data_IF_661471543254
#
_entry.id   IF_661471543254
#
_cell.length_a   1.000
_cell.length_b   1.000
_cell.length_c   1.000
_cell.angle_alpha   90.00
_cell.angle_beta   90.00
_cell.angle_gamma   90.00
#
_symmetry.space_group_name_H-M   'P 1'
#
loop_
_entity.id
_entity.type
_entity.pdbx_description
1 polymer ?
#
# COMPACT_ATOMS: atom_id res chain seq x y z
N UNK A 1 32.23 -51.03 44.58
CA UNK A 1 31.56 -50.15 44.89
C UNK A 1 31.34 -49.23 43.26
N UNK A 2 30.31 -49.67 43.05
CA UNK A 2 29.76 -48.71 41.29
C UNK A 2 30.06 -47.38 41.70
N UNK A 3 30.69 -46.90 40.57
CA UNK A 3 30.49 -45.38 39.84
C UNK A 3 30.37 -45.58 38.34
N UNK A 4 29.32 -45.38 38.27
CA UNK A 4 28.80 -45.29 36.31
C UNK A 4 29.18 -44.26 36.07
N UNK A 5 30.14 -44.36 34.73
CA UNK A 5 30.27 -43.07 33.91
C UNK A 5 29.04 -42.67 33.38
N UNK A 6 28.60 -41.42 33.27
CA UNK A 6 28.08 -41.32 32.53
C UNK A 6 28.50 -41.03 30.99
N UNK A 7 27.47 -41.48 30.00
CA UNK A 7 28.02 -41.15 28.88
C UNK A 7 27.35 -39.80 28.58
N UNK A 8 28.17 -38.38 27.98
CA UNK A 8 28.09 -37.50 27.63
C UNK A 8 27.72 -37.48 26.11
N UNK A 9 27.17 -38.17 25.45
CA UNK A 9 26.48 -37.78 24.20
C UNK A 9 26.65 -36.31 23.44
N UNK A 10 27.61 -36.26 22.87
CA UNK A 10 27.61 -35.25 22.21
C UNK A 10 26.06 -34.80 21.33
N UNK A 11 25.68 -33.70 21.91
CA UNK A 11 24.80 -33.21 21.34
C UNK A 11 25.21 -31.92 20.16
N UNK A 12 25.38 -32.38 18.86
CA UNK A 12 25.88 -31.42 17.50
C UNK A 12 24.75 -30.48 17.71
N UNK A 13 25.56 -29.17 18.19
CA UNK A 13 24.81 -27.93 17.96
C UNK A 13 24.96 -28.45 16.65
N UNK A 14 23.02 -28.12 16.12
CA UNK A 14 22.50 -27.23 15.34
C UNK A 14 22.42 -26.03 15.04
N UNK A 15 22.98 -25.17 15.13
CA UNK A 15 22.55 -23.38 15.00
C UNK A 15 21.11 -23.55 14.52
N UNK A 16 20.28 -23.12 15.03
CA UNK A 16 18.55 -22.68 15.02
C UNK A 16 18.97 -21.18 14.83
N UNK A 17 19.27 -20.89 13.76
CA UNK A 17 18.97 -19.18 13.16
C UNK A 17 18.32 -20.26 11.87
N UNK A 18 17.02 -19.75 10.76
CA UNK A 18 17.47 -19.16 9.60
C UNK A 18 18.19 -18.28 9.37
N UNK A 19 19.52 -18.52 9.10
CA UNK A 19 19.91 -17.33 7.95
C UNK A 19 18.79 -17.59 6.73
N UNK A 20 18.04 -16.37 6.98
CA UNK A 20 17.59 -15.88 5.78
C UNK A 20 18.98 -15.99 5.18
N UNK A 21 19.09 -16.69 4.32
CA UNK A 21 20.38 -16.21 3.40
C UNK A 21 20.02 -15.00 2.90
N UNK A 22 21.04 -14.09 3.47
CA UNK A 22 21.97 -13.30 2.64
C UNK A 22 21.83 -13.58 1.45
N UNK A 23 21.04 -13.75 0.36
CA UNK A 23 20.76 -13.44 -1.00
C UNK A 23 21.48 -12.32 -0.74
N UNK A 24 22.99 -12.51 -0.56
CA UNK A 24 23.80 -10.73 -1.34
C UNK A 24 22.92 -9.94 -1.44
N UNK A 25 22.84 -9.04 -1.47
CA UNK A 25 21.93 -7.78 -1.79
C UNK A 25 22.77 -7.61 -3.26
N UNK A 26 21.62 -8.25 -4.28
CA UNK A 26 21.97 -8.13 -5.99
C UNK A 26 21.57 -6.77 -5.59
N UNK A 27 22.33 -5.54 -6.05
CA UNK A 27 22.37 -4.84 -6.69
C UNK A 27 20.65 -4.36 -7.01
N UNK A 28 19.67 -4.28 -6.36
CA UNK A 28 18.46 -3.78 -6.68
C UNK A 28 18.36 -2.73 -7.88
N UNK A 29 19.39 -2.64 -8.47
CA UNK A 29 19.79 -1.42 -9.90
C UNK A 29 19.47 -2.73 -11.14
N UNK A 30 19.95 -4.18 -10.26
CA UNK A 30 19.64 -4.89 -11.72
C UNK A 30 17.95 -5.47 -12.34
N UNK A 31 16.84 -5.31 -11.51
CA UNK A 31 15.69 -5.17 -11.40
C UNK A 31 14.74 -4.55 -12.80
N UNK A 32 15.48 -3.05 -12.28
CA UNK A 32 14.93 -2.06 -13.17
C UNK A 32 15.42 -2.42 -14.45
N UNK A 33 16.12 -3.29 -14.91
CA UNK A 33 17.14 -3.17 -16.34
C UNK A 33 15.96 -3.49 -17.56
N UNK A 34 15.28 -4.56 -17.02
CA UNK A 34 14.21 -5.12 -18.10
C UNK A 34 13.04 -4.16 -18.30
N UNK A 35 12.31 -3.93 -17.36
CA UNK A 35 11.53 -2.43 -17.42
C UNK A 35 11.81 -1.45 -18.24
N UNK A 36 13.39 -0.74 -18.54
CA UNK A 36 13.97 0.21 -18.82
C UNK A 36 14.09 -0.10 -20.46
N UNK A 37 13.68 -1.32 -20.94
CA UNK A 37 14.37 -1.53 -22.11
C UNK A 37 12.96 -1.11 -23.01
N UNK A 38 12.95 -1.33 -24.37
CA UNK A 38 12.14 -0.42 -25.34
C UNK A 38 11.24 -1.91 -24.77
N UNK A 39 11.42 -3.23 -25.59
CA UNK A 39 10.23 -4.04 -25.46
C UNK A 39 9.61 -4.17 -23.74
N UNK A 40 10.07 -3.96 -23.04
CA UNK A 40 9.88 -3.98 -21.08
C UNK A 40 8.73 -2.94 -21.37
N UNK A 41 9.25 -1.76 -21.84
CA UNK A 41 8.02 -0.42 -21.56
C UNK A 41 6.90 -0.84 -22.69
N UNK A 42 6.79 -1.64 -24.18
CA UNK A 42 5.71 -1.46 -24.45
C UNK A 42 4.94 -2.68 -24.11
N UNK A 43 5.44 -3.54 -23.35
CA UNK A 43 4.85 -4.71 -22.86
C UNK A 43 3.88 -4.15 -21.85
N UNK A 44 4.21 -3.51 -21.19
CA UNK A 44 3.53 -2.65 -19.44
C UNK A 44 2.65 -1.63 -20.25
N UNK A 45 3.21 -0.90 -21.17
CA UNK A 45 2.51 0.32 -21.58
C UNK A 45 0.88 -0.43 -22.31
N UNK A 46 1.35 -1.54 -22.78
CA UNK A 46 -0.04 -2.50 -23.52
C UNK A 46 -0.90 -2.48 -22.23
N UNK A 47 0.15 -3.55 -21.32
CA UNK A 47 -0.40 -4.20 -19.72
C UNK A 47 -1.53 -3.37 -18.98
N UNK A 48 -0.91 -2.00 -18.83
CA UNK A 48 -1.41 -1.18 -18.65
C UNK A 48 -2.68 -0.06 -18.90
N UNK A 49 -2.43 -0.34 -20.36
CA UNK A 49 -3.49 0.19 -21.07
C UNK A 49 -4.86 -0.67 -21.20
N UNK A 50 -5.07 -1.92 -20.94
CA UNK A 50 -5.74 -3.33 -20.77
C UNK A 50 -6.60 -3.28 -19.58
N UNK A 51 -6.10 -2.61 -18.79
CA UNK A 51 -6.48 -2.04 -17.10
C UNK A 51 -7.83 -1.49 -17.27
N UNK A 52 -7.84 -0.72 -18.47
CA UNK A 52 -9.28 0.65 -18.51
C UNK A 52 -10.07 -0.09 -19.52
N UNK A 53 -9.21 -1.12 -20.10
CA UNK A 53 -10.17 -1.53 -21.56
C UNK A 53 -11.20 -2.49 -21.34
N UNK A 54 -11.90 -2.85 -21.64
CA UNK A 54 -13.32 -4.27 -20.88
C UNK A 54 -12.32 -5.31 -21.87
N UNK A 55 -12.56 -5.03 -22.79
CA UNK A 55 -12.36 -5.75 -24.49
C UNK A 55 -11.48 -7.17 -23.66
N UNK A 56 -12.16 -8.23 -23.87
CA UNK A 56 -11.15 -9.33 -23.81
C UNK A 56 -11.27 -10.04 -22.15
N UNK A 57 -11.52 -8.68 -21.54
CA UNK A 57 -12.49 -9.24 -19.84
C UNK A 57 -13.40 -10.56 -19.71
N UNK A 58 -13.12 -11.57 -19.18
CA UNK A 58 -13.53 -13.11 -18.47
C UNK A 58 -13.90 -13.01 -17.36
N UNK A 59 -13.44 -12.09 -16.36
CA UNK A 59 -14.24 -11.90 -14.99
C UNK A 59 -14.29 -10.45 -14.64
N UNK A 60 -15.26 -10.68 -13.39
CA UNK A 60 -15.63 -9.30 -12.76
C UNK A 60 -15.49 -9.37 -11.61
N UNK A 61 -14.58 -8.53 -10.96
CA UNK A 61 -14.57 -8.66 -9.51
C UNK A 61 -15.42 -6.83 -9.01
N UNK A 62 -16.11 -7.22 -8.14
CA UNK A 62 -17.10 -6.29 -7.76
C UNK A 62 -16.97 -6.05 -5.90
N UNK A 63 -16.83 -4.38 -5.65
CA UNK A 63 -16.44 -4.44 -4.66
C UNK A 63 -17.07 -3.29 -3.93
N UNK A 64 -17.98 -3.47 -2.54
CA UNK A 64 -19.13 -2.24 -2.87
C UNK A 64 -19.99 -1.86 -3.97
N UNK A 65 -19.90 -1.08 -4.71
CA UNK A 65 -20.99 -0.30 -5.53
C UNK A 65 -19.66 -0.42 -6.54
N UNK A 66 -18.44 -0.41 -6.67
CA UNK A 66 -17.71 -0.53 -7.85
C UNK A 66 -17.61 -1.88 -8.64
N UNK A 67 -17.64 -2.03 -9.83
CA UNK A 67 -17.54 -3.14 -10.96
C UNK A 67 -16.04 -3.21 -11.61
N UNK A 68 -15.06 -4.10 -11.49
CA UNK A 68 -14.25 -3.83 -12.18
C UNK A 68 -14.21 -5.08 -13.42
N UNK A 69 -14.40 -4.88 -15.19
CA UNK A 69 -13.77 -5.95 -15.87
C UNK A 69 -12.61 -6.14 -15.88
N UNK A 70 -12.13 -7.67 -15.73
CA UNK A 70 -10.47 -7.63 -15.58
C UNK A 70 -10.72 -9.06 -16.30
N UNK A 71 -8.79 -9.55 -16.50
CA UNK A 71 -8.79 -10.46 -16.99
C UNK A 71 -8.08 -11.69 -16.69
N UNK A 72 -8.71 -12.82 -16.26
CA UNK A 72 -8.52 -14.01 -15.66
C UNK A 72 -7.09 -14.35 -15.72
N UNK A 73 -6.09 -14.31 -17.18
CA UNK A 73 -5.14 -15.12 -17.41
C UNK A 73 -4.15 -13.97 -16.60
N UNK A 74 -4.24 -12.50 -16.58
CA UNK A 74 -3.51 -11.47 -15.48
C UNK A 74 -3.64 -11.89 -14.21
N UNK A 75 -4.82 -11.75 -13.67
CA UNK A 75 -5.27 -11.79 -12.13
C UNK A 75 -5.14 -13.19 -11.31
N UNK A 76 -5.71 -14.38 -11.84
CA UNK A 76 -5.42 -15.88 -11.01
C UNK A 76 -3.72 -16.26 -11.34
N UNK A 77 -2.78 -15.75 -12.40
CA UNK A 77 -1.59 -15.74 -12.47
C UNK A 77 -0.84 -15.34 -11.62
N UNK A 78 -1.19 -14.06 -10.89
CA UNK A 78 -0.59 -13.66 -9.87
C UNK A 78 -1.33 -13.65 -8.43
N UNK A 79 -1.98 -13.93 -8.51
CA UNK A 79 -2.68 -14.67 -7.15
C UNK A 79 -3.58 -15.89 -6.79
N UNK A 80 -2.57 -16.42 -5.90
CA UNK A 80 -3.27 -17.99 -5.18
C UNK A 80 -4.75 -17.81 -5.18
N UNK A 81 -5.42 -16.79 -4.73
CA UNK A 81 -6.75 -16.62 -4.15
C UNK A 81 -7.44 -16.67 -5.83
N UNK A 82 -7.14 -15.40 -5.84
CA UNK A 82 -8.23 -15.57 -7.07
C UNK A 82 -8.40 -16.83 -8.24
N UNK A 83 -6.94 -17.08 -8.43
CA UNK A 83 -6.78 -18.43 -8.79
C UNK A 83 -7.66 -19.57 -8.45
N UNK A 84 -7.42 -19.98 -7.35
CA UNK A 84 -8.61 -21.21 -6.69
C UNK A 84 -10.30 -20.52 -6.41
N UNK A 85 -10.39 -19.01 -6.44
CA UNK A 85 -12.16 -19.28 -6.68
C UNK A 85 -12.49 -18.92 -7.98
N UNK A 86 -11.48 -18.58 -9.29
CA UNK A 86 -11.60 -19.05 -10.99
C UNK A 86 -12.06 -20.44 -11.31
N UNK A 87 -10.79 -21.48 -10.11
CA UNK A 87 -10.52 -22.81 -10.75
C UNK A 87 -11.22 -24.10 -10.21
N UNK A 88 -11.90 -23.24 -8.71
CA UNK A 88 -12.92 -24.00 -7.51
C UNK A 88 -14.29 -24.44 -7.84
N UNK A 89 -14.50 -25.42 -6.59
CA UNK A 89 -16.45 -25.95 -7.42
C UNK A 89 -17.19 -24.93 -6.53
N UNK A 90 -16.28 -23.08 -6.66
CA UNK A 90 -16.99 -22.55 -5.79
C UNK A 90 -18.02 -21.60 -7.04
N UNK A 91 -18.96 -20.49 -6.14
CA UNK A 91 -19.91 -20.07 -7.55
C UNK A 91 -18.97 -19.18 -8.53
N UNK A 92 -18.14 -18.33 -8.09
CA UNK A 92 -17.23 -17.41 -8.79
C UNK A 92 -16.58 -18.41 -9.82
N UNK A 93 -16.38 -19.57 -9.97
CA UNK A 93 -15.93 -20.49 -10.86
C UNK A 93 -16.91 -20.36 -11.91
N UNK A 94 -18.10 -20.34 -11.96
CA UNK A 94 -19.25 -20.34 -12.95
C UNK A 94 -19.85 -19.32 -13.18
N UNK A 95 -19.84 -17.83 -12.37
CA UNK A 95 -20.48 -16.71 -12.16
C UNK A 95 -19.13 -16.05 -13.23
N UNK A 96 -18.38 -16.18 -12.68
CA UNK A 96 -17.37 -15.75 -13.81
C UNK A 96 -16.97 -13.84 -12.90
N UNK A 97 -17.62 -13.83 -11.53
CA UNK A 97 -17.61 -12.70 -10.73
C UNK A 97 -17.17 -13.21 -9.36
N UNK A 98 -16.28 -11.83 -8.73
CA UNK A 98 -15.71 -12.32 -7.34
C UNK A 98 -16.47 -11.06 -6.90
N UNK A 99 -16.94 -11.54 -5.56
CA UNK A 99 -17.61 -10.14 -5.09
C UNK A 99 -16.44 -10.28 -3.55
N UNK A 100 -15.66 -8.90 -3.33
CA UNK A 100 -14.84 -8.37 -2.52
C UNK A 100 -15.61 -7.85 -0.95
N UNK A 101 -15.10 -7.71 0.19
CA UNK A 101 -15.89 -7.06 1.00
C UNK A 101 -14.53 -6.09 1.70
N UNK A 102 -13.42 -5.85 1.35
CA UNK A 102 -12.27 -4.89 1.42
C UNK A 102 -12.83 -3.47 1.06
N UNK A 103 -12.22 -2.80 1.48
CA UNK A 103 -12.34 -1.05 1.48
C UNK A 103 -12.15 -0.63 -0.32
N UNK A 104 -13.16 -0.10 -1.17
CA UNK A 104 -12.72 0.05 -2.47
C UNK A 104 -11.60 0.28 -2.95
N UNK A 105 -11.34 1.46 -2.14
CA UNK A 105 -9.57 2.33 -2.33
C UNK A 105 -8.51 1.25 -2.20
N UNK A 106 -8.96 0.12 -1.33
CA UNK A 106 -7.56 -1.28 -1.60
C UNK A 106 -7.60 -1.93 -2.94
N UNK A 107 -9.01 -2.48 -2.83
CA UNK A 107 -9.43 -3.37 -4.37
C UNK A 107 -8.61 -1.94 -5.76
N UNK A 108 -9.23 -0.79 -5.28
CA UNK A 108 -8.93 -0.32 -6.61
C UNK A 108 -7.59 -0.12 -7.29
N UNK A 109 -6.88 -0.28 -6.40
CA UNK A 109 -5.17 -0.20 -6.36
C UNK A 109 -4.48 -1.49 -6.35
N UNK A 110 -5.05 -2.47 -5.99
CA UNK A 110 -4.63 -3.88 -6.33
C UNK A 110 -4.96 -4.16 -7.07
N UNK A 111 -5.85 -4.23 -7.55
CA UNK A 111 -6.15 -4.15 -9.16
C UNK A 111 -5.59 -3.86 -10.50
N UNK A 112 -5.35 -2.18 -10.03
CA UNK A 112 -3.82 -1.41 -10.39
C UNK A 112 -2.67 -2.42 -10.62
N UNK A 113 -2.53 -2.56 -9.31
CA UNK A 113 -0.96 -3.37 -9.41
C UNK A 113 -1.39 -4.64 -10.34
N UNK A 114 -2.17 -5.10 -10.35
CA UNK A 114 -1.69 -6.63 -11.45
C UNK A 114 -1.16 -5.98 -13.11
N UNK A 115 -1.67 -4.55 -13.12
CA UNK A 115 -1.12 -3.89 -14.31
C UNK A 115 -0.10 -3.23 -14.71
N UNK A 116 0.16 -2.57 -13.53
CA UNK A 116 0.97 -2.00 -13.75
C UNK A 116 2.41 -1.57 -12.95
N UNK A 117 2.35 -3.13 -12.29
CA UNK A 117 2.83 -2.86 -11.13
C UNK A 117 3.46 -2.46 -10.07
N UNK A 118 2.39 -1.61 -10.03
CA UNK A 118 2.96 -0.39 -8.52
C UNK A 118 1.26 -0.24 -8.05
N UNK A 119 1.32 0.58 -7.46
CA UNK A 119 0.17 1.07 -6.56
C UNK A 119 0.44 2.76 -5.81
N UNK A 120 -0.91 3.25 -6.37
CA UNK A 120 -0.52 4.47 -5.64
C UNK A 120 -1.69 5.27 -4.48
N UNK A 121 -1.14 6.01 -3.67
CA UNK A 121 -1.79 6.29 -2.62
C UNK A 121 -3.07 7.94 -3.25
N UNK A 122 -4.17 8.08 -3.38
CA UNK A 122 -4.88 9.06 -3.24
C UNK A 122 -4.65 9.77 -1.98
N UNK A 123 -3.80 10.69 -1.77
CA UNK A 123 -4.23 11.75 -0.73
C UNK A 123 -5.50 12.31 -0.73
N UNK A 124 -6.15 12.74 0.13
CA UNK A 124 -7.85 13.36 -0.14
C UNK A 124 -6.88 14.88 -0.02
N UNK A 125 -6.88 15.32 -1.17
CA UNK A 125 -7.06 17.20 -1.03
C UNK A 125 -5.84 17.76 -0.54
N UNK A 126 -4.79 18.14 -1.60
CA UNK A 126 -4.40 19.69 -2.07
C UNK A 126 -4.01 19.61 -3.33
N UNK A 127 -4.38 20.42 -4.35
CA UNK A 127 -3.48 20.55 -6.03
C UNK A 127 -2.26 20.91 -4.97
N UNK A 128 -0.92 19.79 -5.58
CA UNK A 128 0.47 19.93 -5.51
C UNK A 128 0.14 21.43 -6.14
N UNK A 129 0.48 22.95 -5.62
CA UNK A 129 1.35 23.30 -5.59
C UNK A 129 2.81 23.54 -6.37
N UNK A 130 2.95 23.59 -7.86
CA UNK A 130 4.13 23.31 -8.59
C UNK A 130 5.06 22.62 -8.80
N UNK A 131 4.61 21.59 -9.11
CA UNK A 131 6.25 20.98 -9.62
C UNK A 131 6.36 21.49 -11.29
N UNK A 132 7.13 22.43 -11.71
CA UNK A 132 8.10 23.20 -12.84
C UNK A 132 7.89 22.25 -13.90
N UNK A 133 7.22 22.99 -14.83
CA UNK A 133 7.38 22.28 -16.09
C UNK A 133 8.43 22.77 -17.07
N UNK A 134 9.00 21.51 -16.99
CA UNK A 134 10.66 20.83 -17.88
C UNK A 134 9.77 20.59 -19.38
N UNK A 135 9.32 22.12 -20.02
CA UNK A 135 9.23 21.95 -21.46
C UNK A 135 9.82 22.47 -22.46
N UNK A 136 11.00 22.43 -23.18
CA UNK A 136 12.00 22.96 -23.77
C UNK A 136 11.74 22.65 -25.44
N UNK A 137 10.98 24.29 -26.08
CA UNK A 137 11.48 24.30 -27.47
C UNK A 137 10.31 23.92 -28.85
N UNK A 138 9.47 24.78 -29.44
CA UNK A 138 9.71 25.08 -30.30
C UNK A 138 9.06 26.63 -30.57
N UNK A 139 9.79 27.18 -31.54
CA UNK A 139 9.44 28.81 -32.15
C UNK A 139 8.25 28.40 -33.19
N UNK A 140 7.65 29.20 -33.52
CA UNK A 140 7.25 29.63 -34.61
C UNK A 140 5.87 30.67 -34.77
N UNK A 141 5.66 32.10 -34.68
CA UNK A 141 5.66 33.15 -35.41
C UNK A 141 4.04 32.82 -36.19
N UNK A 142 4.21 34.22 -35.53
CA UNK A 142 3.37 35.61 -36.73
C UNK A 142 1.28 35.47 -36.46
N UNK A 143 1.38 36.14 -35.65
CA UNK A 143 0.55 37.46 -36.68
C UNK A 143 -0.65 37.69 -36.62
N UNK A 144 -1.45 38.93 -36.24
CA UNK A 144 -2.59 39.68 -36.59
C UNK A 144 -3.75 39.61 -35.53
N UNK A 145 -4.16 40.41 -34.70
CA UNK A 145 -5.26 40.96 -34.34
C UNK A 145 -6.83 41.44 -35.44
N UNK A 146 -7.82 41.07 -35.76
CA UNK A 146 -8.55 42.25 -35.98
C UNK A 146 -10.22 42.50 -35.34
N UNK A 147 -9.87 43.15 -34.90
CA UNK A 147 -11.26 44.00 -34.38
C UNK A 147 -12.85 43.73 -35.33
N UNK A 148 -13.69 43.66 -34.36
CA UNK A 148 -15.26 44.02 -34.46
C UNK A 148 -16.07 43.60 -33.57
N UNK A 149 -16.96 44.50 -32.73
CA UNK A 149 -17.59 46.08 -32.58
C UNK A 149 -19.17 45.08 -33.41
N UNK A 150 -19.71 45.00 -32.89
CA UNK A 150 -21.41 45.24 -33.59
C UNK A 150 -22.30 44.52 -32.89
N UNK A 151 -23.62 45.41 -32.14
CA UNK A 151 -25.08 45.72 -32.35
C UNK A 151 -26.00 44.98 -31.88
N UNK A 152 -26.54 46.02 -31.55
CA UNK A 152 -28.23 45.84 -31.07
C UNK A 152 -29.45 45.30 -31.30
N UNK A 153 -29.97 44.85 -30.47
CA UNK A 153 -31.39 44.82 -30.26
C UNK A 153 -32.28 44.59 -30.70
N UNK A 154 -33.84 43.79 -30.05
CA UNK A 154 -34.89 43.29 -30.30
C UNK A 154 -35.44 42.31 -29.68
N UNK A 155 -36.05 43.30 -28.34
CA UNK A 155 -37.25 43.66 -28.57
C UNK A 155 -38.66 42.57 -28.48
N UNK A 156 -39.34 42.52 -27.26
CA UNK A 156 -40.92 42.02 -27.38
C UNK A 156 -41.07 40.25 -27.49
N UNK A 157 -42.04 39.60 -27.19
CA UNK A 157 -43.63 39.86 -25.96
C UNK A 157 -43.56 38.71 -25.54
N UNK A 158 -44.46 39.24 -24.04
CA UNK A 158 -46.17 38.87 -23.65
C UNK A 158 -45.56 37.66 -23.11
N UNK A 159 -46.02 37.27 -21.77
CA UNK A 159 -46.84 36.52 -21.06
C UNK A 159 -46.70 35.01 -20.97
N UNK A 160 -46.49 34.51 -19.54
CA UNK A 160 -47.81 33.58 -18.44
C UNK A 160 -46.74 33.61 -16.88
N UNK A 161 -47.73 33.77 -16.37
CA UNK A 161 -47.11 33.71 -14.96
C UNK A 161 -47.95 31.70 -14.20
N UNK A 162 -47.30 31.07 -14.35
CA UNK A 162 -47.11 29.37 -14.01
C UNK A 162 -46.40 29.09 -12.84
N UNK A 163 -47.55 28.90 -11.48
CA UNK A 163 -47.13 28.49 -10.44
C UNK A 163 -46.56 27.02 -9.93
N UNK A 164 -45.39 26.54 -10.70
CA UNK A 164 -45.20 25.08 -10.07
C UNK A 164 -43.93 24.76 -10.10
N UNK A 165 -43.18 25.28 -9.18
CA UNK A 165 -42.26 25.30 -8.58
C UNK A 165 -41.84 23.67 -7.47
N UNK A 166 -41.90 22.56 -7.96
CA UNK A 166 -41.73 21.43 -7.17
C UNK A 166 -40.72 21.22 -6.66
N UNK A 167 -40.60 21.75 -5.64
CA UNK A 167 -39.07 21.32 -5.24
C UNK A 167 -38.85 19.29 -5.05
N UNK A 168 -37.90 19.41 -6.34
CA UNK A 168 -37.02 18.38 -5.90
C UNK A 168 -36.11 18.16 -5.03
N UNK A 169 -36.23 17.58 -3.98
CA UNK A 169 -35.53 16.84 -2.87
C UNK A 169 -34.26 17.00 -3.40
N UNK A 170 -32.85 17.49 -3.17
CA UNK A 170 -31.55 16.95 -3.61
C UNK A 170 -31.46 16.07 -2.46
N UNK A 171 -31.17 15.07 -3.49
CA UNK A 171 -30.83 13.55 -2.34
C UNK A 171 -29.06 13.86 -2.32
N UNK A 172 -28.83 14.02 -1.07
CA UNK A 172 -26.92 14.17 -0.97
C UNK A 172 -26.67 13.01 -0.89
N UNK A 173 -25.95 12.66 -2.17
CA UNK A 173 -25.33 11.54 -2.31
C UNK A 173 -23.92 12.56 -1.37
N UNK A 174 -23.61 12.49 -0.43
CA UNK A 174 -22.22 12.49 -0.04
C UNK A 174 -21.35 11.28 0.17
N UNK A 175 -20.65 11.12 -1.13
CA UNK A 175 -19.65 10.20 -1.15
C UNK A 175 -18.62 10.68 -0.53
N UNK A 176 -18.79 10.16 0.66
CA UNK A 176 -17.98 9.97 1.64
C UNK A 176 -16.25 9.61 1.54
N UNK A 177 -16.00 10.11 0.38
CA UNK A 177 -14.54 9.29 -0.02
C UNK A 177 -13.71 9.68 1.14
N UNK A 178 -13.40 8.03 2.23
CA UNK A 178 -12.42 7.56 3.27
C UNK A 178 -11.26 7.91 2.39
N UNK A 179 -10.92 9.60 2.96
CA UNK A 179 -9.46 9.57 2.87
C UNK A 179 -8.25 9.14 3.64
N UNK A 180 -7.81 7.72 3.27
CA UNK A 180 -6.67 7.24 4.17
C UNK A 180 -5.14 8.15 4.46
N UNK A 181 -5.00 7.94 5.57
CA UNK A 181 -3.66 8.24 5.79
C UNK A 181 -2.55 7.71 5.16
N UNK A 182 -1.07 7.84 4.14
CA UNK A 182 -1.00 7.20 3.48
C UNK A 182 -0.18 5.97 3.79
N UNK A 183 0.36 6.17 5.23
CA UNK A 183 0.89 5.43 6.01
C UNK A 183 0.10 4.00 6.70
N UNK A 184 -1.16 4.39 7.00
CA UNK A 184 -2.37 3.46 7.20
C UNK A 184 -2.38 2.69 5.84
N UNK A 185 -2.88 3.61 4.63
CA UNK A 185 -3.28 2.96 3.48
C UNK A 185 -1.92 1.81 3.51
N UNK A 186 -0.92 2.05 3.48
CA UNK A 186 0.40 0.50 2.52
C UNK A 186 0.15 -0.47 3.70
N UNK A 187 -0.15 -0.41 4.98
CA UNK A 187 -0.02 -1.31 6.07
C UNK A 187 -1.46 -2.18 5.86
N UNK A 188 -2.74 -1.45 5.33
CA UNK A 188 -3.70 -2.25 4.66
C UNK A 188 -3.22 -3.24 3.74
N UNK A 189 -2.78 -2.39 2.56
CA UNK A 189 -2.59 -2.79 1.55
C UNK A 189 -1.72 -4.21 1.33
N UNK A 190 -0.79 -4.19 2.35
CA UNK A 190 0.00 -5.29 3.00
C UNK A 190 -0.28 -6.50 3.24
N UNK A 191 -1.56 -6.28 4.08
CA UNK A 191 -2.19 -7.05 4.91
C UNK A 191 -3.16 -7.60 3.72
N UNK A 192 -4.02 -7.03 2.17
CA UNK A 192 -4.84 -7.62 1.71
C UNK A 192 -3.93 -8.54 0.83
N UNK A 193 -2.73 -7.90 0.52
CA UNK A 193 -1.76 -8.54 -0.17
C UNK A 193 -1.33 -10.28 0.24
N UNK A 194 -1.33 -10.12 1.16
CA UNK A 194 -1.34 -11.45 2.26
C UNK A 194 -2.02 -12.41 2.36
N UNK A 195 -3.73 -11.94 2.43
CA UNK A 195 -4.77 -13.04 2.55
C UNK A 195 -4.93 -13.25 1.27
N UNK A 196 -4.71 -12.20 0.19
CA UNK A 196 -4.87 -12.33 -1.46
C UNK A 196 -3.84 -13.25 -2.33
N UNK A 197 -2.38 -13.44 -1.43
CA UNK A 197 -1.66 -14.41 -2.14
C UNK A 197 -0.71 -13.78 -2.44
N UNK A 198 -0.41 -12.34 -2.91
CA UNK A 198 -0.02 -11.79 -3.80
C UNK A 198 1.49 -10.73 -3.08
N UNK A 199 2.70 -11.86 -3.54
CA UNK A 199 4.01 -11.95 -2.58
C UNK A 199 4.42 -10.52 -3.58
N UNK A 200 4.03 -10.12 -4.81
CA UNK A 200 4.85 -8.75 -4.99
C UNK A 200 4.36 -7.66 -4.65
N UNK A 201 3.04 -7.71 -4.47
CA UNK A 201 2.56 -6.38 -3.82
C UNK A 201 2.51 -6.15 -2.43
N UNK A 202 2.73 -7.67 -1.65
CA UNK A 202 3.11 -7.26 0.01
C UNK A 202 4.28 -7.10 0.25
N UNK A 203 5.44 -7.76 -0.79
CA UNK A 203 6.68 -6.83 -0.81
C UNK A 203 6.59 -5.73 -1.20
N UNK A 204 6.38 -4.92 -2.15
CA UNK A 204 6.22 -3.50 -2.46
C UNK A 204 5.39 -2.47 -1.64
N UNK A 205 4.67 -3.30 -0.83
CA UNK A 205 3.92 -2.31 0.16
C UNK A 205 4.77 -2.57 1.72
N UNK A 206 5.17 -3.67 2.11
CA UNK A 206 6.39 -3.41 2.87
C UNK A 206 7.54 -2.29 2.93
N UNK A 207 7.93 -2.30 1.55
CA UNK A 207 9.24 -1.31 0.79
C UNK A 207 8.14 -0.05 1.19
N UNK A 208 7.26 0.79 0.75
CA UNK A 208 6.26 1.65 0.89
C UNK A 208 6.21 2.14 2.05
N UNK A 209 5.82 1.07 3.16
CA UNK A 209 5.28 1.28 4.42
C UNK A 209 6.83 1.30 5.53
N UNK A 210 8.31 0.92 4.75
CA UNK A 210 9.27 1.19 5.41
C UNK A 210 9.87 2.42 5.12
N UNK A 211 9.63 3.46 3.62
CA UNK A 211 10.19 4.52 3.76
C UNK A 211 9.46 5.37 4.08
N UNK A 212 7.84 5.70 4.33
CA UNK A 212 6.94 6.45 4.73
C UNK A 212 7.07 6.00 6.08
N UNK A 213 7.59 5.29 7.32
CA UNK A 213 7.64 5.23 8.54
C UNK A 213 8.57 5.71 8.99
N UNK A 214 10.11 5.80 8.29
CA UNK A 214 11.26 6.42 8.31
C UNK A 214 11.00 8.11 8.57
N UNK A 215 10.32 8.65 7.60
CA UNK A 215 9.99 9.89 7.41
C UNK A 215 8.77 10.54 8.72
N UNK A 216 8.33 9.45 9.52
CA UNK A 216 7.23 10.04 10.19
C UNK A 216 6.97 9.48 11.46
N UNK A 217 8.74 9.62 12.09
CA UNK A 217 8.77 9.16 13.70
C UNK A 217 8.12 10.33 14.43
N UNK A 218 6.87 10.93 14.69
CA UNK A 218 6.45 12.03 14.99
C UNK A 218 4.89 11.13 16.07
N UNK A 219 4.86 11.82 16.85
CA UNK A 219 3.86 11.52 18.26
C UNK A 219 2.24 11.09 18.13
N UNK A 220 1.84 11.61 17.02
CA UNK A 220 0.99 10.76 16.32
C UNK A 220 0.78 9.65 15.60
N UNK A 221 1.91 9.81 14.37
CA UNK A 221 2.06 9.03 13.16
C UNK A 221 2.96 8.01 13.73
N UNK A 222 3.59 7.42 14.42
CA UNK A 222 4.38 6.53 14.83
C UNK A 222 3.65 5.62 15.75
N UNK A 223 3.03 6.02 16.70
CA UNK A 223 2.31 5.07 17.94
C UNK A 223 0.93 4.66 16.83
N UNK A 224 0.16 5.48 15.71
CA UNK A 224 -0.71 4.77 15.25
C UNK A 224 -0.35 3.86 13.89
N UNK A 225 1.04 3.70 13.19
CA UNK A 225 1.48 2.40 12.74
C UNK A 225 1.77 1.85 13.41
N UNK A 226 2.25 1.84 14.45
CA UNK A 226 2.54 -0.02 15.42
C UNK A 226 1.23 -0.24 15.46
N UNK A 227 0.08 0.73 15.92
CA UNK A 227 -1.17 -0.07 16.41
C UNK A 227 -1.47 -0.72 14.87
N UNK A 228 -1.96 0.02 13.81
CA UNK A 228 -2.54 -0.61 12.79
C UNK A 228 -1.35 -2.02 12.29
N UNK A 229 0.17 -1.97 12.43
CA UNK A 229 0.81 -2.96 12.26
C UNK A 229 0.48 -3.80 12.67
N UNK A 230 -0.21 -4.22 14.16
CA UNK A 230 -0.15 -5.14 15.32
C UNK A 230 -1.58 -5.67 15.10
N UNK A 231 -2.62 -4.74 14.83
CA UNK A 231 -3.87 -4.99 14.67
C UNK A 231 -4.45 -5.57 13.13
N UNK A 232 -3.78 -5.38 12.09
CA UNK A 232 -3.75 -5.88 10.58
C UNK A 232 -3.07 -7.06 10.45
N UNK A 233 -2.03 -7.46 11.09
CA UNK A 233 -1.54 -8.29 10.59
C UNK A 233 -1.49 -9.64 11.89
N UNK A 234 -1.60 -11.02 11.71
CA UNK A 234 -0.90 -11.86 12.40
C UNK A 234 0.10 -12.16 13.26
N UNK A 235 0.48 -12.68 14.29
CA UNK A 235 1.24 -12.82 15.10
C UNK A 235 2.42 -13.72 14.31
N UNK A 236 1.84 -15.02 13.25
CA UNK A 236 2.69 -15.41 12.46
C UNK A 236 3.20 -14.43 11.53
N UNK A 237 2.76 -13.49 11.00
CA UNK A 237 3.18 -12.63 10.10
C UNK A 237 4.23 -11.82 10.65
N UNK A 238 5.10 -11.59 10.60
CA UNK A 238 6.50 -10.99 10.75
C UNK A 238 6.99 -9.98 10.17
N UNK A 239 6.60 -9.71 8.68
CA UNK A 239 7.17 -9.21 7.56
C UNK A 239 6.89 -7.64 8.46
N UNK A 240 6.06 -6.54 8.69
CA UNK A 240 5.78 -5.55 9.30
C UNK A 240 6.26 -5.23 10.45
N UNK A 241 5.66 -6.65 11.43
CA UNK A 241 6.28 -6.64 12.89
C UNK A 241 7.53 -6.45 13.14
N UNK A 242 8.54 -7.16 12.75
CA UNK A 242 9.96 -7.07 12.53
C UNK A 242 10.49 -5.46 12.06
N UNK A 243 9.70 -5.42 10.93
CA UNK A 243 10.05 -3.78 10.57
C UNK A 243 9.36 -2.60 11.60
N UNK A 244 8.54 -3.11 12.38
CA UNK A 244 8.52 -2.27 13.89
C UNK A 244 9.04 -2.07 14.41
N UNK A 245 9.71 -3.28 15.53
CA UNK A 245 10.92 -3.42 16.04
C UNK A 245 11.95 -2.80 15.58
N UNK A 246 12.83 -3.06 14.40
CA UNK A 246 13.74 -2.73 13.90
C UNK A 246 13.62 -1.47 13.97
N UNK A 247 12.63 -0.24 13.14
CA UNK A 247 12.41 1.48 13.11
C UNK A 247 12.22 1.64 14.74
N UNK A 248 11.88 1.24 15.61
CA UNK A 248 12.00 1.08 17.26
C UNK A 248 13.22 1.11 17.61
N UNK A 249 14.10 0.26 17.63
CA UNK A 249 15.53 -0.13 17.97
C UNK A 249 16.23 0.76 16.96
N UNK A 250 16.11 0.90 15.81
CA UNK A 250 16.77 1.63 14.92
C UNK A 250 16.97 3.43 15.48
N UNK A 251 15.80 4.04 16.00
CA UNK A 251 15.46 5.11 16.57
C UNK A 251 15.43 5.62 17.89
N UNK A 252 15.55 4.77 19.22
CA UNK A 252 15.10 4.48 20.08
C UNK A 252 15.34 5.80 20.74
N UNK A 253 16.13 6.09 20.76
CA UNK A 253 16.85 7.38 21.20
C UNK A 253 15.60 8.55 20.65
N UNK A 254 16.07 8.42 19.34
CA UNK A 254 14.74 9.70 18.92
C UNK A 254 13.35 9.99 19.45
N UNK A 255 12.87 8.43 19.25
CA UNK A 255 11.82 8.19 19.51
C UNK A 255 11.62 8.66 21.17
N UNK A 256 12.44 8.38 22.03
CA UNK A 256 12.18 8.47 23.64
C UNK A 256 12.80 9.88 24.04
N UNK A 257 13.32 10.64 22.99
CA UNK A 257 13.80 12.01 23.71
C UNK A 257 12.58 13.40 23.27
N UNK A 258 12.33 13.89 23.22
CA UNK A 258 11.34 15.27 23.71
C UNK A 258 12.51 16.31 23.10
N UNK A 259 12.54 17.09 22.68
CA UNK A 259 13.72 18.17 22.22
C UNK A 259 12.78 19.74 23.07
N UNK A 260 11.82 19.15 23.13
CA UNK A 260 10.99 20.94 23.61
C UNK A 260 9.46 20.38 24.49
N UNK A 261 9.67 19.68 25.54
CA UNK A 261 8.06 19.97 26.65
C UNK A 261 7.01 19.00 25.96
N UNK A 262 7.01 18.22 24.78
CA UNK A 262 5.83 17.75 23.89
C UNK A 262 6.14 16.58 23.76
N UNK A 263 5.03 15.55 23.49
CA UNK A 263 4.40 14.23 23.81
C UNK A 263 5.38 13.59 22.76
N UNK A 264 6.09 12.20 23.46
CA UNK A 264 7.41 11.38 23.09
C UNK A 264 6.96 10.40 21.90
N UNK A 265 7.47 10.48 20.79
CA UNK A 265 6.52 9.00 19.95
C UNK A 265 6.61 7.71 20.25
N UNK A 266 7.52 7.29 21.02
CA UNK A 266 7.45 6.30 21.92
C UNK A 266 7.24 6.30 23.44
N UNK A 267 5.90 6.85 23.48
CA UNK A 267 5.81 6.70 25.24
C UNK A 267 5.15 5.45 25.95
N UNK A 268 5.88 5.17 27.17
CA UNK A 268 5.77 4.24 28.06
C UNK A 268 4.45 3.41 27.53
N UNK A 269 2.93 4.12 28.10
CA UNK A 269 1.77 3.34 27.37
C UNK A 269 1.59 2.85 26.15
N UNK A 270 2.49 2.94 25.05
CA UNK A 270 2.51 2.42 23.71
C UNK A 270 2.66 0.77 23.99
N UNK A 271 3.84 0.68 24.99
CA UNK A 271 4.06 -0.48 25.60
C UNK A 271 3.27 -1.29 26.45
N UNK A 272 2.12 -0.50 27.23
CA UNK A 272 1.13 -1.48 27.43
C UNK A 272 -0.40 -1.55 26.67
N UNK A 273 -0.34 -0.57 25.53
CA UNK A 273 -1.67 -1.24 24.56
C UNK A 273 -1.46 -2.22 23.72
N UNK A 274 0.25 -2.23 23.27
CA UNK A 274 0.05 -2.98 22.51
C UNK A 274 1.05 -4.34 23.19
N UNK A 275 0.78 -5.64 24.10
CA UNK A 275 1.37 -6.29 24.30
C UNK A 275 2.12 -6.94 23.67
N UNK A 276 1.64 -7.79 22.32
CA UNK A 276 2.48 -8.20 21.36
C UNK A 276 3.99 -7.90 20.98
N UNK A 277 3.82 -5.85 20.43
CA UNK A 277 4.92 -5.72 20.38
C UNK A 277 5.69 -5.10 21.07
N UNK A 278 5.34 -5.46 22.66
CA UNK A 278 6.31 -5.25 23.70
C UNK A 278 6.53 -6.20 23.81
N UNK A 279 6.45 -7.16 23.93
CA UNK A 279 7.22 -8.76 23.35
C UNK A 279 8.15 -9.00 22.59
N UNK A 280 7.53 -8.23 21.78
CA UNK A 280 8.52 -8.46 20.21
C UNK A 280 9.67 -7.79 20.50
N UNK A 281 10.03 -6.56 21.11
CA UNK A 281 10.70 -5.39 21.54
C UNK A 281 11.27 -6.20 22.51
N UNK A 282 11.10 -6.49 23.47
CA UNK A 282 12.17 -6.97 24.59
C UNK A 282 12.92 -8.34 23.98
N UNK A 283 12.11 -8.96 23.20
CA UNK A 283 13.05 -10.13 22.98
C UNK A 283 14.01 -9.66 21.67
N UNK A 284 14.30 -9.01 21.25
CA UNK A 284 15.00 -8.02 20.04
C UNK A 284 16.03 -7.25 21.19
N UNK A 285 15.48 -6.20 22.14
CA UNK A 285 16.26 -6.00 23.05
C UNK A 285 17.33 -7.15 23.61
N UNK A 286 16.95 -8.18 23.93
CA UNK A 286 17.33 -8.91 25.13
C UNK A 286 18.68 -9.86 23.87
N UNK A 287 18.32 -9.95 22.58
CA UNK A 287 19.26 -10.93 21.31
C UNK A 287 20.46 -9.63 21.26
N UNK A 288 19.72 -8.52 21.30
CA UNK A 288 21.03 -7.50 21.11
C UNK A 288 22.23 -7.66 22.09
N UNK A 289 21.41 -7.34 22.93
CA UNK A 289 22.38 -7.12 24.42
C UNK A 289 23.51 -8.34 24.47
N UNK A 290 22.92 -9.91 24.21
CA UNK A 290 23.59 -10.71 24.44
C UNK A 290 24.24 -11.35 23.39
N UNK A 291 24.04 -10.28 21.63
CA UNK A 291 25.16 -10.83 20.76
C UNK A 291 26.11 -9.49 20.99
N UNK A 292 25.87 -8.65 22.21
CA UNK A 292 26.87 -7.42 22.22
C UNK A 292 27.78 -8.06 23.28
N UNK A 293 27.26 -8.81 24.73
CA UNK A 293 28.08 -9.45 25.51
C UNK A 293 28.98 -10.37 24.74
N UNK A 294 28.53 -11.70 24.09
CA UNK A 294 29.62 -12.38 23.77
C UNK A 294 30.23 -11.66 22.95
N UNK A 295 30.67 -10.88 21.79
CA UNK A 295 31.62 -9.95 20.87
C UNK A 295 32.82 -9.59 21.99
N UNK A 296 32.17 -8.93 23.39
CA UNK A 296 33.28 -8.39 24.10
C UNK A 296 33.59 -8.81 25.46
N UNK A 297 32.55 -9.84 25.61
CA UNK A 297 33.10 -10.52 26.92
C UNK A 297 33.60 -12.55 26.71
#
# INVERSE_FOLDING_TARGET
MAKKKGNVRHLREVPWWPQESETSVKDLSDEHKLQNTIPGEELFKALASIRLDPKYSDLTIVCGRDEYAVHKCIVCTRSDFFRKACDGNFEESSTNRIVLQEEPALVEQMIEYFYSLDYQVKSGGYPDSDHEITDGTSLNEDTHSTTTAGDRSSQHSDSEMDPKRANKPKDLAEDSTISFDPLSFHILMYSLADRMFIDGLKAISKEKVRKELRQRLDPDAFPQAIFDIYNSTPPTERGLRNLAVNMTMSHLTELRTSSECSRVAFPDRLVTEIPQFSSDLLVAVMNKSVSEWNQWG
#
